data_IF_679091970529
#
_entry.id   IF_679091970529
#
_cell.length_a   1.000
_cell.length_b   1.000
_cell.length_c   1.000
_cell.angle_alpha   90.00
_cell.angle_beta   90.00
_cell.angle_gamma   90.00
#
_symmetry.space_group_name_H-M   'P 1'
#
loop_
_entity.id
_entity.type
_entity.pdbx_description
1 polymer ?
#
# COMPACT_ATOMS: atom_id res chain seq x y z
N UNK A 1 -2.15 17.93 -2.74
CA UNK A 1 -3.06 17.10 -4.11
C UNK A 1 -3.57 18.37 -4.31
N UNK A 2 -3.94 19.32 -3.97
CA UNK A 2 -5.13 20.39 -4.37
C UNK A 2 -4.46 21.30 -5.63
N UNK A 3 -3.38 21.46 -5.69
CA UNK A 3 -2.90 21.89 -7.27
C UNK A 3 -3.23 21.18 -8.44
N UNK A 4 -2.78 19.69 -8.14
CA UNK A 4 -3.46 19.04 -9.25
C UNK A 4 -5.16 18.93 -9.77
N UNK A 5 -5.71 18.53 -8.56
CA UNK A 5 -7.12 19.12 -8.54
C UNK A 5 -7.86 20.24 -9.19
N UNK A 6 -6.70 21.07 -8.93
CA UNK A 6 -7.08 22.54 -9.90
C UNK A 6 -6.54 22.51 -11.53
N UNK A 7 -5.43 21.96 -11.58
CA UNK A 7 -5.08 21.53 -12.94
C UNK A 7 -6.26 20.46 -13.62
N UNK A 8 -6.98 19.76 -12.78
CA UNK A 8 -7.98 18.71 -13.70
C UNK A 8 -9.11 19.71 -14.05
N UNK A 9 -9.19 21.08 -12.99
CA UNK A 9 -10.69 21.40 -13.34
C UNK A 9 -10.49 22.49 -14.32
N UNK A 10 -8.90 23.18 -14.44
CA UNK A 10 -8.46 24.13 -15.45
C UNK A 10 -8.25 23.34 -16.91
N UNK A 11 -8.04 22.30 -17.08
CA UNK A 11 -7.69 21.75 -18.29
C UNK A 11 -8.96 21.12 -18.80
N UNK A 12 -9.47 20.49 -17.80
CA UNK A 12 -10.81 19.61 -18.51
C UNK A 12 -10.16 17.87 -18.46
N UNK A 13 -8.92 17.82 -18.30
CA UNK A 13 -8.68 16.42 -18.24
C UNK A 13 -8.47 16.06 -17.06
N UNK A 14 -8.59 14.78 -17.38
CA UNK A 14 -8.29 13.90 -15.81
C UNK A 14 -6.91 13.23 -15.41
N UNK A 15 -6.69 12.93 -14.33
CA UNK A 15 -4.94 12.25 -13.76
C UNK A 15 -5.83 10.93 -13.16
N UNK A 16 -4.85 9.74 -13.37
CA UNK A 16 -5.37 8.51 -12.75
C UNK A 16 -4.00 8.47 -12.38
N UNK A 17 -4.23 7.42 -11.64
CA UNK A 17 -2.47 6.63 -11.04
C UNK A 17 -3.34 4.94 -11.09
N UNK A 18 -2.08 4.43 -10.73
CA UNK A 18 -1.69 3.14 -10.88
C UNK A 18 -1.68 2.48 -8.97
N UNK A 19 -3.11 1.96 -8.58
CA UNK A 19 -3.51 1.05 -7.59
C UNK A 19 -3.54 -0.19 -7.72
N UNK A 20 -3.34 -0.75 -8.35
CA UNK A 20 -3.04 -2.28 -9.38
C UNK A 20 -3.57 -2.99 -8.33
N UNK A 21 -3.42 -2.87 -6.72
CA UNK A 21 -3.58 -4.03 -5.85
C UNK A 21 -5.43 -4.20 -5.84
N UNK A 22 -5.92 -2.87 -6.00
CA UNK A 22 -7.68 -2.83 -5.92
C UNK A 22 -7.87 -3.74 -6.64
N UNK A 23 -7.54 -4.25 -8.13
CA UNK A 23 -8.08 -4.79 -9.06
C UNK A 23 -7.32 -6.34 -8.86
N UNK A 24 -7.49 -6.84 -7.30
CA UNK A 24 -6.76 -8.15 -6.86
C UNK A 24 -7.74 -8.80 -6.26
N UNK A 25 -8.29 -10.06 -7.01
CA UNK A 25 -9.48 -10.84 -6.75
C UNK A 25 -9.58 -10.56 -5.14
N UNK A 26 -8.38 -11.24 -4.52
CA UNK A 26 -8.60 -11.64 -3.08
C UNK A 26 -9.00 -10.61 -2.07
N UNK A 27 -7.78 -9.17 -2.33
CA UNK A 27 -8.57 -8.58 -1.95
C UNK A 27 -9.45 -7.74 -1.98
N UNK A 28 -10.33 -7.60 -3.91
CA UNK A 28 -11.71 -7.20 -3.30
C UNK A 28 -13.28 -7.84 -2.91
N UNK A 29 -12.35 -9.58 -2.31
CA UNK A 29 -13.44 -10.51 -1.58
C UNK A 29 -13.15 -9.57 -0.34
N UNK A 30 -11.83 -9.76 0.06
CA UNK A 30 -11.59 -9.56 1.56
C UNK A 30 -12.36 -8.12 1.89
N UNK A 31 -12.29 -7.18 1.27
CA UNK A 31 -12.95 -5.32 0.92
C UNK A 31 -14.44 -5.66 1.13
N UNK A 32 -15.18 -6.71 0.65
CA UNK A 32 -16.68 -6.91 0.21
C UNK A 32 -17.11 -8.01 1.66
N UNK A 33 -15.76 -8.86 2.48
CA UNK A 33 -16.21 -9.21 3.88
C UNK A 33 -16.58 -8.53 4.72
N UNK A 34 -15.37 -7.98 4.98
CA UNK A 34 -14.96 -6.73 5.83
C UNK A 34 -16.25 -5.38 5.74
N UNK A 35 -16.92 -4.93 4.30
CA UNK A 35 -18.31 -4.38 4.52
C UNK A 35 -19.45 -4.94 5.55
N UNK A 36 -19.69 -6.26 4.43
CA UNK A 36 -20.59 -6.98 5.07
C UNK A 36 -21.17 -7.81 6.38
N UNK A 37 -19.69 -7.99 7.28
CA UNK A 37 -19.99 -8.13 8.48
C UNK A 37 -20.09 -7.25 9.57
N UNK A 38 -20.27 -5.77 8.99
CA UNK A 38 -20.70 -4.61 10.48
C UNK A 38 -20.57 -5.12 11.38
N UNK A 39 -19.11 -5.73 11.77
CA UNK A 39 -18.62 -5.38 13.51
C UNK A 39 -18.11 -4.10 13.49
N UNK A 40 -18.24 -3.99 14.67
CA UNK A 40 -18.27 -2.93 15.33
C UNK A 40 -16.67 -3.13 15.92
N UNK A 41 -16.00 -3.75 16.05
CA UNK A 41 -14.47 -4.49 16.65
C UNK A 41 -13.60 -4.37 15.26
N UNK A 42 -12.52 -3.86 16.35
CA UNK A 42 -11.62 -3.71 15.01
C UNK A 42 -10.51 -4.79 14.73
N UNK A 43 -10.06 -5.28 13.54
CA UNK A 43 -9.06 -6.23 13.49
C UNK A 43 -7.70 -5.50 14.01
N UNK A 44 -6.95 -6.86 13.81
CA UNK A 44 -5.40 -6.88 14.56
C UNK A 44 -4.90 -7.26 13.22
N UNK A 45 -4.28 -6.12 12.99
CA UNK A 45 -2.95 -6.60 11.42
C UNK A 45 -1.86 -6.65 11.64
N UNK A 46 -1.03 -7.11 11.19
CA UNK A 46 0.29 -7.22 11.11
C UNK A 46 0.81 -7.27 9.96
N UNK A 47 1.17 -5.92 9.29
CA UNK A 47 2.28 -5.93 7.62
C UNK A 47 3.35 -6.41 8.16
N UNK A 48 4.48 -6.87 7.43
CA UNK A 48 5.94 -7.45 7.09
C UNK A 48 6.17 -7.57 5.69
N UNK A 49 6.96 -6.61 5.41
CA UNK A 49 6.91 -6.38 3.82
C UNK A 49 8.38 -5.71 3.83
N UNK A 50 9.23 -7.28 3.27
CA UNK A 50 10.69 -7.59 3.51
C UNK A 50 11.40 -7.95 1.80
N UNK A 51 11.72 -6.98 0.99
CA UNK A 51 12.14 -7.04 -0.29
C UNK A 51 13.76 -6.12 -0.32
N UNK A 52 14.82 -7.73 0.05
CA UNK A 52 15.96 -7.39 -0.14
C UNK A 52 16.55 -6.11 -1.71
N UNK A 53 17.62 -5.42 -1.44
CA UNK A 53 17.57 -4.58 -2.96
C UNK A 53 19.20 -4.63 -2.55
N UNK A 54 19.91 -4.76 -3.52
CA UNK A 54 21.53 -4.61 -3.80
C UNK A 54 22.10 -3.24 -3.25
N UNK A 55 23.20 -2.95 -3.44
CA UNK A 55 24.12 -1.82 -2.71
C UNK A 55 23.35 -0.05 -4.24
N UNK A 56 23.30 -0.90 -5.24
CA UNK A 56 22.72 0.09 -6.06
C UNK A 56 21.55 0.58 -5.62
N UNK A 57 20.36 0.08 -4.88
CA UNK A 57 19.03 0.95 -4.81
C UNK A 57 19.03 2.02 -3.97
N UNK A 58 20.19 2.31 -2.84
CA UNK A 58 20.63 2.92 -2.05
C UNK A 58 21.64 4.26 -2.78
N UNK A 59 22.09 3.81 -3.22
CA UNK A 59 22.94 4.99 -4.94
C UNK A 59 22.21 5.26 -6.02
N UNK A 60 21.12 4.83 -5.87
CA UNK A 60 20.22 5.36 -6.95
C UNK A 60 18.61 6.72 -6.44
N UNK A 61 18.20 6.69 -7.17
CA UNK A 61 17.60 8.11 -7.08
C UNK A 61 16.55 7.74 -5.87
N UNK A 62 16.08 6.23 -5.75
CA UNK A 62 15.33 5.62 -4.63
C UNK A 62 15.80 5.18 -3.44
N UNK A 63 17.37 6.23 -3.22
CA UNK A 63 17.52 5.90 -1.46
C UNK A 63 17.86 7.60 -1.89
N UNK A 64 17.77 8.36 -2.47
CA UNK A 64 17.57 9.79 -1.80
C UNK A 64 15.69 10.45 -1.67
N UNK A 65 16.04 10.28 -0.52
CA UNK A 65 14.48 10.56 0.27
C UNK A 65 13.88 11.77 -0.83
N UNK A 66 14.46 12.91 -0.99
CA UNK A 66 14.34 14.01 -1.60
C UNK A 66 13.21 14.11 -2.73
N UNK A 67 13.83 12.86 -3.65
CA UNK A 67 12.83 11.94 -4.99
C UNK A 67 12.06 11.08 -4.28
N UNK A 68 12.25 9.88 -3.47
CA UNK A 68 11.49 8.61 -3.38
C UNK A 68 10.44 8.96 -2.46
N UNK A 69 10.24 9.99 -1.41
CA UNK A 69 9.82 10.21 -0.59
C UNK A 69 10.10 8.88 0.92
N UNK A 70 11.08 8.21 0.47
CA UNK A 70 11.51 7.36 1.30
C UNK A 70 11.17 5.61 1.10
N UNK A 71 11.24 4.82 1.80
CA UNK A 71 10.35 3.60 1.92
C UNK A 71 9.31 3.33 2.05
N UNK A 72 8.29 3.66 3.34
CA UNK A 72 6.89 3.56 3.32
C UNK A 72 6.69 4.55 1.55
N UNK A 73 6.81 5.36 0.98
CA UNK A 73 6.31 6.03 0.05
C UNK A 73 6.62 5.25 -1.11
N UNK A 74 8.21 4.87 -1.43
CA UNK A 74 8.17 3.95 -2.52
C UNK A 74 8.26 2.49 -2.70
N UNK A 75 8.26 2.42 -1.45
CA UNK A 75 7.85 0.76 -1.37
C UNK A 75 6.15 0.78 -0.41
N UNK A 76 6.37 1.03 0.56
CA UNK A 76 5.10 0.68 1.41
C UNK A 76 3.31 0.73 0.62
N UNK A 77 3.67 2.01 -0.11
CA UNK A 77 2.25 2.98 -0.44
C UNK A 77 1.20 2.34 -1.10
N UNK A 78 1.61 1.17 -2.08
CA UNK A 78 0.68 0.03 -2.13
C UNK A 78 -0.35 -0.55 -1.26
N UNK A 79 0.49 -0.93 -0.01
CA UNK A 79 -0.21 -1.45 1.09
C UNK A 79 -0.93 -0.85 2.03
N UNK A 80 -0.32 0.84 2.15
CA UNK A 80 -1.27 1.73 2.80
C UNK A 80 -2.17 2.13 2.51
N UNK A 81 -2.39 2.13 0.62
CA UNK A 81 -3.43 2.06 0.10
C UNK A 81 -4.32 1.08 0.39
N UNK A 82 -4.08 -0.23 -0.09
CA UNK A 82 -5.22 -1.34 -0.10
C UNK A 82 -5.62 -1.26 1.83
N UNK A 83 -4.92 -1.01 3.07
CA UNK A 83 -5.17 -1.38 4.07
C UNK A 83 -6.28 -0.17 4.42
N UNK A 84 -5.98 1.03 3.80
CA UNK A 84 -7.34 1.81 4.47
C UNK A 84 -8.21 2.12 3.30
N UNK A 85 -8.31 1.26 1.93
CA UNK A 85 -9.26 1.22 1.04
C UNK A 85 -10.03 0.27 1.87
N UNK A 86 -9.58 -1.19 2.59
CA UNK A 86 -10.33 -1.92 3.22
C UNK A 86 -10.85 -1.35 4.64
N UNK A 87 -10.14 -0.84 5.47
CA UNK A 87 -10.89 -1.09 6.75
C UNK A 87 -10.56 0.37 7.21
N UNK A 88 -10.73 1.77 6.08
CA UNK A 88 -11.37 2.89 6.25
C UNK A 88 -10.27 4.47 6.88
N UNK A 89 -10.74 5.06 6.69
CA UNK A 89 -10.08 6.19 7.11
C UNK A 89 -9.16 5.92 8.39
N UNK A 90 -7.85 6.44 8.44
CA UNK A 90 -6.97 7.08 9.21
C UNK A 90 -7.52 7.63 10.11
N UNK A 91 -7.32 6.80 11.31
CA UNK A 91 -7.54 7.82 13.09
C UNK A 91 -6.07 8.05 13.50
N UNK A 92 -5.12 7.43 13.63
CA UNK A 92 -3.96 7.54 14.06
C UNK A 92 -2.86 7.34 13.10
N UNK A 93 -2.00 7.75 13.42
CA UNK A 93 -0.58 7.05 12.49
C UNK A 93 0.95 7.38 13.81
N UNK A 94 1.52 6.69 13.41
CA UNK A 94 2.51 6.37 14.65
C UNK A 94 3.81 5.81 14.01
N UNK A 95 4.82 6.49 13.89
CA UNK A 95 6.77 5.97 13.40
C UNK A 95 7.15 5.87 14.41
N UNK A 96 7.46 4.47 14.83
CA UNK A 96 8.27 3.66 15.80
C UNK A 96 9.51 3.65 15.61
N UNK A 97 10.01 3.68 14.20
CA UNK A 97 11.69 4.26 14.03
C UNK A 97 11.66 4.57 12.30
N UNK A 98 12.47 5.01 11.69
CA UNK A 98 12.77 5.18 10.64
C UNK A 98 14.10 5.21 10.40
N UNK A 99 14.92 4.01 9.26
CA UNK A 99 15.75 4.01 8.67
C UNK A 99 16.36 4.05 7.28
N UNK A 100 17.51 4.36 6.33
CA UNK A 100 17.41 4.10 5.30
C UNK A 100 16.65 2.85 4.15
N UNK A 101 16.74 1.84 5.38
CA UNK A 101 16.88 0.45 4.93
C UNK A 101 15.79 -0.20 5.38
N UNK A 102 15.29 0.61 6.30
CA UNK A 102 14.00 -0.32 7.19
C UNK A 102 12.80 1.07 7.97
N UNK A 103 12.08 0.55 8.29
CA UNK A 103 10.94 1.24 8.43
C UNK A 103 9.73 0.79 9.42
N UNK A 104 9.11 1.06 10.66
CA UNK A 104 8.02 0.43 10.99
C UNK A 104 7.19 1.69 11.91
N UNK A 105 5.87 1.01 12.18
CA UNK A 105 5.26 2.07 12.67
C UNK A 105 3.85 1.35 13.18
N UNK A 106 2.88 1.97 13.63
CA UNK A 106 1.65 1.85 13.71
C UNK A 106 0.61 3.03 12.96
N UNK A 107 -0.73 2.19 12.65
CA UNK A 107 -1.86 3.00 11.73
C UNK A 107 -2.78 2.37 12.52
N UNK A 108 -3.87 3.25 13.03
CA UNK A 108 -4.94 3.07 13.50
C UNK A 108 -6.12 3.34 12.41
N UNK A 109 -6.67 2.75 11.85
CA UNK A 109 -7.99 3.10 11.09
C UNK A 109 -9.02 3.00 11.50
N UNK A 110 -10.48 3.39 11.04
CA UNK A 110 -11.64 3.06 11.94
C UNK A 110 -12.08 1.68 12.10
N UNK A 111 -11.84 0.89 11.31
CA UNK A 111 -11.78 -0.97 11.42
C UNK A 111 -10.58 -1.60 11.65
N UNK A 112 -9.55 -1.18 11.70
CA UNK A 112 -8.43 -2.12 12.43
C UNK A 112 -6.67 -1.46 12.89
N UNK A 113 -6.20 -2.01 13.57
CA UNK A 113 -5.33 -1.12 14.30
C UNK A 113 -4.35 -2.34 13.52
N UNK A 114 -3.42 -1.31 12.84
CA UNK A 114 -2.35 -2.43 11.83
C UNK A 114 -0.19 -1.95 12.92
N UNK A 115 0.12 -3.04 12.92
CA UNK A 115 1.23 -2.81 12.96
C UNK A 115 2.46 -3.22 12.09
N UNK A 116 3.21 -2.14 11.10
CA UNK A 116 4.04 -2.34 10.18
C UNK A 116 5.62 -2.39 10.12
N UNK A 117 5.67 -2.84 9.15
CA UNK A 117 7.34 -3.06 9.13
C UNK A 117 7.57 -3.73 7.55
N UNK A 118 8.90 -2.27 7.23
CA UNK A 118 9.22 -2.76 5.85
C UNK A 118 10.78 -2.67 5.51
N UNK A 119 11.02 -3.33 5.11
CA UNK A 119 12.63 -3.18 4.51
C UNK A 119 13.20 -3.67 3.74
N UNK A 120 14.50 -3.40 2.80
CA UNK A 120 15.23 -3.31 2.19
C UNK A 120 16.52 -4.23 2.03
N UNK A 121 16.63 -4.20 3.88
CA UNK A 121 17.78 -4.56 3.75
C UNK A 121 17.78 -6.90 3.77
N UNK A 122 18.92 -7.39 3.52
CA UNK A 122 19.02 -8.39 3.29
C UNK A 122 19.03 -9.42 4.23
N UNK A 123 19.32 -8.43 5.41
CA UNK A 123 19.53 -9.26 7.43
C UNK A 123 18.27 -9.59 7.48
N UNK A 124 17.18 -8.65 7.23
CA UNK A 124 15.64 -9.26 8.00
C UNK A 124 15.17 -9.94 7.23
N UNK A 125 15.86 -10.56 5.99
CA UNK A 125 15.36 -12.10 5.64
C UNK A 125 15.34 -13.34 6.35
N UNK A 126 14.32 -14.09 6.45
CA UNK A 126 14.55 -15.44 7.16
C UNK A 126 15.29 -16.46 5.80
N UNK A 127 16.42 -17.28 6.42
CA UNK A 127 17.22 -18.23 5.37
C UNK A 127 16.53 -19.22 4.06
N UNK A 128 16.73 -18.87 2.62
CA UNK A 128 16.20 -19.56 1.70
C UNK A 128 14.94 -18.77 1.26
N UNK A 129 14.64 -17.25 1.89
CA UNK A 129 13.60 -16.59 1.18
C UNK A 129 13.91 -15.55 0.59
N UNK A 130 13.60 -15.34 -0.95
CA UNK A 130 14.08 -13.65 -1.67
C UNK A 130 13.05 -12.75 -1.39
N UNK A 131 12.10 -13.18 -0.90
CA UNK A 131 11.11 -11.46 -0.15
C UNK A 131 10.77 -12.12 0.58
N UNK A 132 10.01 -11.36 1.51
CA UNK A 132 8.97 -11.43 2.67
C UNK A 132 7.75 -10.81 1.84
N UNK A 133 6.70 -11.03 2.02
CA UNK A 133 5.31 -10.34 2.12
C UNK A 133 4.02 -10.90 2.83
N UNK A 134 3.92 -10.93 4.31
CA UNK A 134 3.10 -11.23 4.76
C UNK A 134 2.33 -9.86 5.44
N UNK A 135 0.91 -10.85 5.20
CA UNK A 135 -0.11 -9.93 5.94
C UNK A 135 -0.99 -10.81 6.81
N UNK A 136 -0.84 -10.25 8.28
CA UNK A 136 -2.05 -11.36 8.94
C UNK A 136 -3.20 -10.71 9.70
N UNK A 137 -4.68 -11.40 9.34
CA UNK A 137 -5.82 -10.40 10.28
C UNK A 137 -5.90 -11.40 11.13
N UNK A 138 -6.13 -10.79 12.70
CA UNK A 138 -6.66 -11.75 13.75
C UNK A 138 -5.59 -13.26 13.80
N UNK A 139 -4.52 -12.83 13.30
CA UNK A 139 -3.52 -14.32 13.30
C UNK A 139 -3.51 -14.81 11.95
N UNK A 140 -4.73 -14.95 11.37
CA UNK A 140 -4.47 -15.64 9.99
C UNK A 140 -4.32 -15.16 8.73
N UNK A 141 -3.22 -15.84 7.84
CA UNK A 141 -2.63 -15.00 7.11
C UNK A 141 -3.24 -15.21 5.97
N UNK A 142 -3.34 -13.90 5.07
CA UNK A 142 -3.78 -13.50 3.79
C UNK A 142 -2.66 -13.58 3.41
N UNK A 143 -3.13 -14.60 1.57
CA UNK A 143 -2.00 -14.90 0.86
C UNK A 143 -2.09 -13.89 -0.35
N UNK A 144 -1.57 -12.92 -0.76
CA UNK A 144 -1.98 -12.11 -1.54
C UNK A 144 -0.77 -12.65 -2.56
N UNK A 145 0.27 -13.35 -2.71
CA UNK A 145 1.54 -13.63 -3.40
C UNK A 145 0.95 -14.60 -4.79
N UNK A 146 -0.67 -15.34 -5.18
CA UNK A 146 -1.28 -15.50 -6.50
C UNK A 146 -1.77 -14.34 -6.91
N UNK A 147 -1.77 -14.57 -8.36
CA UNK A 147 -3.07 -13.65 -8.65
C UNK A 147 -2.73 -11.92 -9.16
N UNK A 148 -1.25 -11.68 -9.09
CA UNK A 148 -0.67 -10.08 -9.61
C UNK A 148 -0.66 -10.38 -10.85
N UNK A 149 -0.55 -11.21 -12.25
CA UNK A 149 -0.79 -11.47 -13.50
C UNK A 149 -1.32 -10.11 -13.93
N UNK A 150 -1.20 -9.49 -14.86
CA UNK A 150 -2.02 -8.72 -15.53
C UNK A 150 -2.38 -7.39 -14.61
N UNK A 151 -2.32 -7.05 -13.48
CA UNK A 151 -3.12 -6.28 -12.56
C UNK A 151 -3.20 -4.97 -13.16
N UNK A 152 -1.47 -4.60 -13.92
CA UNK A 152 -1.66 -3.48 -14.90
C UNK A 152 -2.38 -3.15 -16.33
N UNK A 153 -2.53 -4.17 -17.15
CA UNK A 153 -3.53 -4.52 -17.57
C UNK A 153 -5.09 -3.76 -17.48
N UNK A 154 -5.44 -4.69 -16.17
CA UNK A 154 -7.00 -4.18 -15.75
C UNK A 154 -7.05 -2.93 -15.41
N UNK A 155 -5.80 -2.30 -14.65
CA UNK A 155 -5.84 -0.71 -14.28
C UNK A 155 -6.32 0.19 -15.82
N UNK A 156 -5.72 -0.18 -16.83
CA UNK A 156 -5.64 0.53 -17.97
C UNK A 156 -6.77 0.02 -18.63
N UNK A 157 -7.50 -0.37 -18.48
CA UNK A 157 -8.93 -1.05 -19.17
C UNK A 157 -9.91 -0.38 -18.15
N UNK A 158 -9.61 -0.20 -17.17
CA UNK A 158 -10.61 0.43 -16.42
C UNK A 158 -10.32 1.86 -16.51
N UNK A 159 -9.24 2.33 -16.60
CA UNK A 159 -8.87 4.16 -16.91
C UNK A 159 -10.01 4.41 -18.44
N UNK A 160 -9.55 3.32 -19.24
CA UNK A 160 -10.51 3.47 -20.53
C UNK A 160 -11.74 3.51 -20.55
N UNK A 161 -12.43 2.40 -19.40
CA UNK A 161 -13.54 2.29 -18.93
C UNK A 161 -14.47 3.57 -18.41
N UNK A 162 -13.41 4.43 -17.90
CA UNK A 162 -13.77 5.72 -17.29
C UNK A 162 -13.94 5.74 -15.63
N UNK A 163 -13.40 4.28 -14.96
CA UNK A 163 -13.48 4.01 -14.15
C UNK A 163 -11.79 3.68 -13.17
N UNK A 164 -11.15 4.55 -13.91
CA UNK A 164 -9.92 5.04 -13.67
C UNK A 164 -9.43 5.39 -11.99
N UNK A 165 -8.56 5.17 -11.43
CA UNK A 165 -8.43 5.66 -9.83
C UNK A 165 -7.87 6.64 -10.34
N UNK A 166 -8.46 8.35 -9.68
CA UNK A 166 -7.78 9.61 -9.78
C UNK A 166 -7.49 10.24 -8.01
N UNK A 167 -7.08 11.42 -8.36
CA UNK A 167 -6.64 12.13 -6.99
C UNK A 167 -7.24 11.40 -5.69
N UNK A 168 -8.02 11.68 -5.82
CA UNK A 168 -9.46 11.51 -4.97
C UNK A 168 -9.42 10.33 -4.07
N UNK A 169 -9.00 9.04 -4.74
CA UNK A 169 -9.00 7.89 -4.45
C UNK A 169 -7.47 7.61 -3.64
N UNK A 170 -6.39 8.19 -4.33
CA UNK A 170 -5.26 8.41 -4.11
C UNK A 170 -4.65 9.16 -2.61
N UNK A 171 -5.36 9.94 -2.57
CA UNK A 171 -5.31 11.14 -1.55
C UNK A 171 -4.69 10.77 -0.11
N UNK A 172 -6.04 9.12 0.23
CA UNK A 172 -5.93 8.91 1.27
C UNK A 172 -4.50 8.34 1.96
N UNK A 173 -3.83 7.70 0.97
CA UNK A 173 -2.93 7.04 1.43
C UNK A 173 -1.27 8.10 1.13
N UNK A 174 -1.24 9.49 0.84
CA UNK A 174 -0.63 9.98 0.88
C UNK A 174 -0.52 11.25 1.57
#
# INVERSE_FOLDING_TARGET
MDRLEELEKASGKKIFTILQLRMHPSIIALKEKIINLNSSDKYEIILTYITPRGPWYLQSWKGDISKSGGIATNIGIHFFDILIWIFGTVVKSEVYFSKPKKMSGFLELKKANIRWYLSTDVNDLQSGSHAIRKITIDGEKIDFSSGFTNLHTKVYENIFQGKGYGIKEAKPSI
#
